data_IF_956688934498
#
_entry.id   IF_956688934498
#
_cell.length_a   1.000
_cell.length_b   1.000
_cell.length_c   1.000
_cell.angle_alpha   90.00
_cell.angle_beta   90.00
_cell.angle_gamma   90.00
#
_symmetry.space_group_name_H-M   'P 1'
#
loop_
_entity.id
_entity.type
_entity.pdbx_description
1 polymer ?
#
# COMPACT_ATOMS: atom_id res chain seq x y z
N UNK A 1 -42.87 -53.97 -25.76
CA UNK A 1 -41.91 -54.33 -24.80
C UNK A 1 -41.21 -52.67 -24.81
N UNK A 2 -41.64 -52.22 -23.60
CA UNK A 2 -40.68 -50.57 -23.30
C UNK A 2 -40.84 -50.65 -21.78
N UNK A 3 -39.37 -51.25 -21.55
CA UNK A 3 -38.89 -51.82 -20.47
C UNK A 3 -38.32 -50.31 -20.07
N UNK A 4 -39.47 -49.24 -19.09
CA UNK A 4 -38.60 -47.98 -18.60
C UNK A 4 -38.12 -47.91 -17.72
N UNK A 5 -37.12 -47.82 -17.77
CA UNK A 5 -35.65 -47.40 -16.80
C UNK A 5 -36.40 -46.34 -15.31
N UNK A 6 -36.29 -47.31 -14.12
CA UNK A 6 -36.04 -46.78 -12.83
C UNK A 6 -36.60 -45.62 -13.01
N UNK A 7 -37.00 -44.52 -11.81
CA UNK A 7 -36.88 -43.02 -11.20
C UNK A 7 -35.18 -43.21 -11.09
N UNK A 8 -34.93 -44.02 -10.41
CA UNK A 8 -33.32 -44.05 -9.51
C UNK A 8 -32.65 -44.02 -10.61
N UNK A 9 -32.52 -44.53 -11.61
CA UNK A 9 -31.75 -44.60 -12.46
C UNK A 9 -31.43 -43.02 -13.25
N UNK A 10 -32.29 -42.74 -13.70
CA UNK A 10 -32.58 -41.41 -13.96
C UNK A 10 -32.05 -40.05 -12.88
N UNK A 11 -32.66 -40.39 -11.43
CA UNK A 11 -31.88 -39.53 -10.49
C UNK A 11 -30.22 -39.90 -10.30
N UNK A 12 -30.19 -40.82 -10.83
CA UNK A 12 -28.25 -41.09 -10.86
C UNK A 12 -28.01 -40.47 -11.93
N UNK A 13 -28.47 -40.35 -13.07
CA UNK A 13 -28.06 -39.68 -14.31
C UNK A 13 -27.97 -38.27 -14.34
N UNK A 14 -29.18 -37.98 -13.49
CA UNK A 14 -29.36 -36.17 -13.04
C UNK A 14 -28.14 -35.60 -12.17
N UNK A 15 -27.51 -36.66 -10.72
CA UNK A 15 -26.96 -36.26 -10.19
C UNK A 15 -25.84 -36.23 -10.83
N UNK A 16 -25.27 -37.47 -11.32
CA UNK A 16 -23.54 -37.53 -12.24
C UNK A 16 -23.79 -36.42 -13.03
N UNK A 17 -24.44 -36.03 -13.80
CA UNK A 17 -24.38 -34.34 -14.41
C UNK A 17 -24.95 -33.21 -13.93
N UNK A 18 -25.06 -33.23 -12.82
CA UNK A 18 -25.38 -32.21 -11.71
C UNK A 18 -23.84 -32.48 -10.98
N UNK A 19 -23.05 -33.14 -10.33
CA UNK A 19 -21.75 -33.25 -10.27
C UNK A 19 -20.61 -32.72 -11.32
N UNK A 20 -20.78 -33.17 -12.58
CA UNK A 20 -19.90 -33.12 -13.45
C UNK A 20 -20.46 -31.60 -14.02
N UNK A 21 -21.17 -30.89 -14.17
CA UNK A 21 -21.58 -29.55 -14.43
C UNK A 21 -21.06 -28.43 -13.04
N UNK A 22 -21.32 -28.82 -11.99
CA UNK A 22 -20.30 -28.25 -10.97
C UNK A 22 -18.50 -28.36 -11.00
N UNK A 23 -18.18 -28.56 -11.84
CA UNK A 23 -16.79 -28.22 -12.42
C UNK A 23 -16.66 -26.57 -11.69
N UNK A 24 -17.03 -26.13 -10.70
CA UNK A 24 -16.23 -24.66 -10.42
C UNK A 24 -14.90 -24.51 -10.80
N UNK A 25 -14.82 -23.72 -11.90
CA UNK A 25 -13.74 -23.56 -12.70
C UNK A 25 -12.63 -23.16 -11.56
N UNK A 26 -11.59 -23.79 -12.30
CA UNK A 26 -10.19 -23.61 -11.27
C UNK A 26 -9.67 -22.22 -10.98
N UNK A 27 -9.92 -21.33 -9.65
CA UNK A 27 -9.43 -19.72 -9.94
C UNK A 27 -8.60 -19.76 -10.59
N UNK A 28 -8.45 -19.12 -11.91
CA UNK A 28 -7.52 -19.19 -13.11
C UNK A 28 -6.47 -18.40 -12.10
N UNK A 29 -5.54 -19.16 -12.41
CA UNK A 29 -3.85 -18.42 -11.73
C UNK A 29 -3.21 -17.82 -12.91
N UNK A 30 -4.13 -16.60 -13.26
CA UNK A 30 -3.40 -15.06 -14.40
C UNK A 30 -2.37 -14.48 -13.07
N UNK A 31 -1.22 -13.82 -13.81
CA UNK A 31 0.01 -13.32 -13.24
C UNK A 31 -1.25 -11.63 -12.86
N UNK A 32 -2.30 -11.67 -13.99
CA UNK A 32 -3.61 -10.27 -13.55
C UNK A 32 -4.32 -10.30 -13.86
N UNK A 33 -5.11 -11.68 -12.42
CA UNK A 33 -6.33 -12.41 -12.26
C UNK A 33 -6.20 -11.61 -11.15
N UNK A 34 -7.92 -11.02 -11.06
CA UNK A 34 -8.28 -10.16 -10.01
C UNK A 34 -7.82 -8.66 -9.89
N UNK A 35 -7.31 -7.88 -10.57
CA UNK A 35 -6.49 -6.47 -10.66
C UNK A 35 -7.81 -5.52 -10.90
N UNK A 36 -9.11 -5.73 -11.08
CA UNK A 36 -10.24 -4.94 -11.31
C UNK A 36 -10.02 -3.70 -9.79
N UNK A 37 -9.92 -3.81 -8.23
CA UNK A 37 -10.01 -3.17 -7.59
C UNK A 37 -8.56 -2.58 -7.24
N UNK A 38 -7.81 -3.07 -7.32
CA UNK A 38 -6.02 -2.47 -7.27
C UNK A 38 -5.77 -1.55 -8.82
N UNK A 39 -6.25 -1.53 -9.43
CA UNK A 39 -6.75 -0.22 -10.66
C UNK A 39 -7.43 0.66 -10.87
N UNK A 40 -8.72 0.23 -9.96
CA UNK A 40 -10.07 1.07 -9.92
C UNK A 40 -9.84 2.42 -8.71
N UNK A 41 -8.85 2.93 -8.43
CA UNK A 41 -8.37 3.84 -7.95
C UNK A 41 -7.59 5.23 -8.14
N UNK A 42 -8.26 5.32 -9.50
CA UNK A 42 -8.08 6.69 -10.08
C UNK A 42 -8.86 6.67 -11.21
N UNK A 43 -10.23 7.21 -10.86
CA UNK A 43 -11.42 7.45 -11.99
C UNK A 43 -11.15 8.50 -12.30
N UNK A 44 -10.27 9.10 -12.05
CA UNK A 44 -9.55 10.70 -13.13
C UNK A 44 -8.52 10.32 -13.51
N UNK A 45 -7.31 9.14 -13.91
CA UNK A 45 -6.14 9.54 -14.94
C UNK A 45 -5.97 8.97 -16.09
N UNK A 46 -6.78 8.75 -16.92
CA UNK A 46 -6.94 8.41 -18.35
C UNK A 46 -5.87 9.64 -19.19
N UNK A 47 -4.72 9.31 -18.86
CA UNK A 47 -4.14 10.65 -19.77
C UNK A 47 -2.47 10.08 -19.78
N UNK A 48 -1.75 10.69 -20.49
CA UNK A 48 -0.34 10.52 -20.61
C UNK A 48 0.31 10.91 -19.26
N UNK A 49 1.19 9.99 -18.94
CA UNK A 49 2.42 9.82 -17.75
C UNK A 49 2.87 11.43 -17.40
N UNK A 50 3.14 12.41 -16.55
CA UNK A 50 3.78 13.11 -16.57
C UNK A 50 5.34 13.12 -16.68
N UNK A 51 5.73 14.30 -18.07
CA UNK A 51 7.24 14.03 -17.64
C UNK A 51 8.27 13.68 -16.68
N UNK A 52 7.66 14.37 -15.03
CA UNK A 52 7.95 14.55 -13.99
C UNK A 52 8.44 13.30 -13.72
N UNK A 53 7.74 11.98 -13.91
CA UNK A 53 7.89 10.62 -13.85
C UNK A 53 9.11 9.81 -14.10
N UNK A 54 9.27 10.72 -15.62
CA UNK A 54 10.35 9.16 -16.13
C UNK A 54 12.07 10.59 -16.26
N UNK A 55 12.05 11.88 -15.48
CA UNK A 55 13.11 12.36 -15.17
C UNK A 55 13.57 12.62 -13.69
N UNK A 56 12.87 11.18 -13.05
CA UNK A 56 13.63 10.92 -11.47
C UNK A 56 14.50 10.13 -11.93
N UNK A 57 15.60 10.44 -10.50
CA UNK A 57 16.89 10.25 -10.74
C UNK A 57 16.63 8.86 -9.62
N UNK A 58 17.31 7.50 -10.46
CA UNK A 58 18.00 6.98 -8.97
C UNK A 58 19.17 5.91 -9.21
N UNK A 59 18.94 6.41 -8.04
CA UNK A 59 20.35 5.65 -7.45
C UNK A 59 20.16 4.31 -6.36
N UNK A 60 21.55 3.18 -6.53
CA UNK A 60 21.53 2.47 -6.15
C UNK A 60 21.60 2.42 -4.66
N UNK A 61 20.67 2.02 -3.71
CA UNK A 61 20.71 1.93 -1.95
C UNK A 61 19.68 3.23 -1.89
N UNK A 62 18.67 3.38 -3.21
CA UNK A 62 17.67 4.63 -2.67
C UNK A 62 16.47 3.45 -2.07
N UNK A 63 15.32 4.45 -1.28
CA UNK A 63 14.08 3.14 -0.93
C UNK A 63 13.28 4.05 -1.69
N UNK A 64 12.68 3.27 -2.35
CA UNK A 64 11.66 3.41 -3.33
C UNK A 64 10.21 2.51 -3.20
N UNK A 65 9.36 3.34 -3.60
CA UNK A 65 7.46 2.40 -3.46
C UNK A 65 7.21 2.08 -4.27
N UNK A 66 6.69 0.61 -4.86
CA UNK A 66 6.40 0.17 -5.81
C UNK A 66 4.57 0.45 -6.22
N UNK A 67 4.47 1.44 -7.01
CA UNK A 67 3.29 1.40 -7.47
C UNK A 67 2.68 1.08 -9.23
N UNK A 68 2.17 0.12 -9.26
CA UNK A 68 1.84 -0.70 -10.54
C UNK A 68 0.81 0.66 -11.34
N UNK A 69 1.01 1.19 -12.55
CA UNK A 69 0.09 2.35 -13.30
C UNK A 69 -0.47 1.28 -14.69
N UNK A 70 -1.61 1.36 -14.87
CA UNK A 70 -2.22 0.62 -15.78
C UNK A 70 -1.95 1.24 -17.03
N UNK A 71 -1.33 2.71 -17.66
CA UNK A 71 -1.24 3.00 -18.93
C UNK A 71 0.12 2.66 -19.29
N UNK A 72 1.05 1.84 -18.60
CA UNK A 72 2.55 1.16 -19.46
C UNK A 72 2.20 -0.04 -18.83
N UNK A 73 2.04 -1.51 -19.90
CA UNK A 73 2.23 -2.48 -19.76
C UNK A 73 3.75 -3.11 -19.71
N UNK A 74 4.62 -2.70 -19.80
CA UNK A 74 5.88 -3.18 -19.82
C UNK A 74 6.81 -2.69 -18.40
N UNK A 75 7.43 -3.88 -17.97
CA UNK A 75 8.20 -4.45 -16.62
C UNK A 75 7.70 -3.79 -15.57
N UNK A 76 5.66 -4.14 -15.50
CA UNK A 76 4.78 -3.45 -14.66
C UNK A 76 4.90 -5.05 -13.66
N UNK A 77 4.86 -4.44 -12.37
CA UNK A 77 5.13 -5.45 -11.24
C UNK A 77 3.81 -6.28 -11.22
N UNK A 78 4.22 -7.68 -11.15
CA UNK A 78 3.42 -8.22 -10.04
C UNK A 78 2.71 -7.99 -8.83
N UNK A 79 1.43 -8.03 -8.65
CA UNK A 79 0.23 -7.50 -7.59
C UNK A 79 0.76 -7.99 -6.31
N UNK A 80 1.62 -9.00 -6.42
CA UNK A 80 1.63 -9.29 -5.26
C UNK A 80 2.29 -8.22 -4.51
N UNK A 81 3.25 -7.24 -5.26
CA UNK A 81 4.77 -6.24 -4.87
C UNK A 81 3.71 -4.89 -5.16
N UNK A 82 2.47 -4.87 -5.62
CA UNK A 82 2.27 -3.48 -5.20
C UNK A 82 1.93 -2.85 -3.41
N UNK A 83 2.36 -1.63 -3.81
CA UNK A 83 2.41 -1.17 -2.42
C UNK A 83 3.37 -1.39 -1.64
N UNK A 84 4.07 -2.27 -2.28
CA UNK A 84 5.63 -2.50 -1.39
C UNK A 84 6.61 -1.91 -1.40
N UNK A 85 7.20 -1.40 0.01
CA UNK A 85 8.75 -0.66 -0.43
C UNK A 85 9.99 -1.68 -0.63
N UNK A 86 11.12 -1.51 -1.48
CA UNK A 86 12.08 -2.00 -1.29
C UNK A 86 13.30 -1.24 -1.24
N UNK A 87 14.62 -1.42 -1.63
CA UNK A 87 15.60 -1.05 -2.09
C UNK A 87 16.28 -1.30 -3.46
N UNK A 88 16.66 0.14 -4.08
CA UNK A 88 16.95 -0.28 -5.60
C UNK A 88 18.90 -1.12 -5.32
N UNK A 89 18.89 -2.10 -5.91
CA UNK A 89 19.97 -2.52 -6.20
C UNK A 89 20.82 -2.83 -7.30
N UNK A 90 19.99 -2.26 -8.85
CA UNK A 90 20.71 -2.12 -9.73
C UNK A 90 19.79 -1.07 -10.73
N UNK A 91 20.26 -0.64 -11.07
CA UNK A 91 19.91 0.94 -12.38
C UNK A 91 20.13 0.02 -14.05
N UNK A 92 18.55 0.13 -14.73
CA UNK A 92 19.25 -0.24 -16.26
C UNK A 92 18.55 1.14 -16.72
N UNK A 93 18.45 1.49 -18.04
CA UNK A 93 18.88 2.25 -18.94
C UNK A 93 16.93 3.09 -18.41
N UNK A 94 16.05 2.33 -18.29
CA UNK A 94 14.57 2.56 -18.24
C UNK A 94 14.15 1.90 -17.11
N UNK A 95 14.63 0.74 -16.83
CA UNK A 95 13.99 0.25 -15.04
C UNK A 95 14.66 0.58 -13.97
N UNK A 96 14.50 -0.03 -12.88
CA UNK A 96 14.93 -0.12 -11.54
C UNK A 96 14.95 -1.73 -11.32
N UNK A 97 16.15 -2.29 -10.76
CA UNK A 97 15.84 -3.33 -10.11
C UNK A 97 15.89 -3.56 -7.81
N UNK A 98 14.82 -3.75 -7.91
CA UNK A 98 14.30 -3.74 -6.92
C UNK A 98 14.42 -4.88 -5.63
N UNK A 99 15.22 -4.62 -4.42
CA UNK A 99 15.12 -5.85 -3.79
C UNK A 99 13.75 -5.44 -2.70
N UNK A 100 12.70 -6.52 -2.44
CA UNK A 100 11.82 -6.81 -1.91
C UNK A 100 11.60 -7.52 -0.66
N UNK A 101 10.80 -7.20 0.05
CA UNK A 101 10.79 -8.50 0.91
C UNK A 101 9.02 -8.83 1.04
N UNK A 102 9.34 -10.18 0.49
CA UNK A 102 8.02 -10.90 0.33
C UNK A 102 7.65 -12.15 1.27
N UNK A 103 6.26 -12.20 2.21
CA UNK A 103 6.14 -13.20 3.00
C UNK A 103 5.76 -14.26 1.67
N UNK A 104 6.09 -15.62 2.14
CA UNK A 104 6.28 -16.89 1.38
C UNK A 104 5.84 -17.65 2.13
N UNK A 105 4.09 -18.29 2.87
CA UNK A 105 4.05 -18.78 3.66
C UNK A 105 4.70 -18.44 4.99
N UNK A 106 5.06 -19.29 5.64
CA UNK A 106 5.96 -18.86 7.17
C UNK A 106 7.54 -17.96 7.17
N UNK A 107 7.89 -17.68 5.91
CA UNK A 107 9.03 -16.82 6.00
C UNK A 107 8.94 -15.86 5.16
N UNK A 108 9.79 -15.02 5.18
CA UNK A 108 10.19 -13.77 4.37
C UNK A 108 11.45 -14.05 3.96
N UNK A 109 11.34 -13.61 2.23
CA UNK A 109 12.22 -13.76 1.15
C UNK A 109 12.89 -12.61 0.65
N UNK A 110 13.96 -12.02 0.51
CA UNK A 110 14.03 -10.91 -0.07
C UNK A 110 14.44 -11.41 -1.75
N UNK A 111 13.16 -11.13 -2.77
CA UNK A 111 13.05 -10.91 -3.62
C UNK A 111 13.45 -9.75 -4.91
N UNK A 112 14.39 -9.97 -5.41
CA UNK A 112 14.94 -9.43 -6.41
C UNK A 112 13.65 -9.53 -7.69
N UNK A 113 13.23 -7.93 -8.48
CA UNK A 113 12.62 -7.71 -9.30
C UNK A 113 13.42 -6.31 -9.58
N UNK A 114 12.96 -6.39 -11.26
CA UNK A 114 13.16 -5.39 -12.07
C UNK A 114 11.67 -4.63 -12.59
N UNK A 115 11.44 -3.64 -12.39
CA UNK A 115 10.37 -2.91 -12.35
C UNK A 115 10.64 -1.69 -13.47
N UNK A 116 9.97 -1.30 -14.30
CA UNK A 116 9.52 0.10 -15.15
C UNK A 116 10.21 1.47 -14.15
N UNK A 117 10.33 2.68 -14.38
CA UNK A 117 10.96 3.75 -13.31
C UNK A 117 9.49 4.52 -13.32
N UNK A 118 8.16 4.00 -14.24
CA UNK A 118 6.35 4.38 -14.57
C UNK A 118 6.10 3.63 -13.05
N UNK A 119 6.41 2.59 -12.75
CA UNK A 119 5.60 2.17 -11.65
C UNK A 119 6.16 2.17 -10.52
N UNK A 120 7.46 2.65 -10.24
CA UNK A 120 8.49 3.34 -8.71
C UNK A 120 8.17 4.85 -8.67
N UNK A 121 8.15 5.15 -7.16
CA UNK A 121 8.30 5.99 -6.87
C UNK A 121 9.17 6.61 -5.66
N UNK A 122 10.40 7.69 -4.91
CA UNK A 122 11.23 7.66 -4.37
C UNK A 122 9.81 7.21 -2.87
N UNK A 123 10.32 7.10 -1.52
CA UNK A 123 9.55 7.12 -0.30
C UNK A 123 9.96 8.22 0.29
N UNK A 124 9.17 9.09 0.71
CA UNK A 124 9.23 10.10 1.73
C UNK A 124 9.57 9.81 3.24
N UNK A 125 9.17 8.52 3.32
CA UNK A 125 9.84 8.02 4.64
C UNK A 125 11.42 8.28 4.77
N UNK A 126 11.92 7.76 3.88
CA UNK A 126 13.84 8.41 3.78
C UNK A 126 13.82 9.69 4.23
N UNK A 127 13.61 10.30 3.76
CA UNK A 127 13.37 12.11 3.64
C UNK A 127 13.09 12.58 4.54
N UNK A 128 12.07 12.35 5.14
CA UNK A 128 12.04 12.95 6.89
C UNK A 128 12.83 12.12 7.52
N UNK A 129 13.39 11.17 7.75
CA UNK A 129 14.61 10.83 8.15
C UNK A 129 15.95 11.47 8.02
N UNK A 130 16.25 11.77 6.67
CA UNK A 130 17.60 11.98 6.62
C UNK A 130 17.93 14.03 7.06
N UNK A 131 16.31 14.69 6.72
CA UNK A 131 16.40 15.81 7.23
C UNK A 131 16.43 15.64 8.62
N UNK A 132 16.32 14.66 9.56
CA UNK A 132 15.87 14.63 10.82
C UNK A 132 17.39 14.54 11.35
N UNK A 133 18.46 13.60 10.44
CA UNK A 133 19.58 13.74 10.99
C UNK A 133 20.57 14.62 10.66
N UNK A 134 20.56 15.56 9.64
CA UNK A 134 20.79 17.08 9.63
C UNK A 134 20.65 17.85 10.58
N UNK A 135 19.45 17.63 10.97
CA UNK A 135 19.11 18.64 11.96
C UNK A 135 19.27 18.45 13.31
N UNK A 136 19.44 17.20 13.72
CA UNK A 136 20.39 16.55 14.89
C UNK A 136 21.45 16.91 14.78
N UNK A 137 22.54 16.74 13.87
CA UNK A 137 23.82 16.96 13.96
C UNK A 137 24.20 18.11 14.34
N UNK A 138 23.39 19.64 13.21
CA UNK A 138 23.58 21.12 13.81
C UNK A 138 23.30 21.13 15.01
N UNK A 139 22.57 20.41 16.01
CA UNK A 139 21.74 20.93 17.38
C UNK A 139 22.83 20.31 18.01
N UNK A 140 23.53 19.01 17.48
CA UNK A 140 24.52 18.78 18.25
C UNK A 140 26.33 19.47 18.26
N UNK A 141 26.10 19.80 17.36
CA UNK A 141 27.42 20.83 16.84
C UNK A 141 27.24 21.96 17.36
N UNK A 142 26.10 23.00 18.17
CA UNK A 142 25.54 24.55 18.43
C UNK A 142 25.99 23.79 19.66
N UNK A 143 25.57 22.89 20.62
CA UNK A 143 25.26 22.27 21.97
C UNK A 143 26.72 21.90 22.40
N UNK A 144 27.54 21.51 21.17
CA UNK A 144 29.04 21.02 21.75
C UNK A 144 29.82 22.84 21.53
N UNK A 145 29.59 23.72 20.96
CA UNK A 145 29.90 25.25 21.28
C UNK A 145 29.49 26.02 22.29
N UNK A 146 28.24 25.89 22.90
CA UNK A 146 27.64 26.52 23.67
C UNK A 146 28.00 25.82 25.37
N UNK A 147 28.77 24.45 24.98
CA UNK A 147 28.83 23.72 26.29
C UNK A 147 27.53 23.19 26.94
N UNK A 148 26.26 23.43 26.49
CA UNK A 148 24.91 22.90 26.79
C UNK A 148 25.30 21.19 26.56
N UNK A 149 23.99 20.55 27.44
CA UNK A 149 23.46 19.37 26.95
C UNK A 149 22.44 19.24 25.94
N UNK A 150 22.28 18.76 24.83
CA UNK A 150 20.52 17.95 24.15
C UNK A 150 20.15 16.93 24.01
N UNK A 151 18.77 16.99 24.25
CA UNK A 151 18.00 15.68 24.05
C UNK A 151 17.79 15.62 22.46
N UNK A 152 18.24 14.77 21.63
CA UNK A 152 18.22 14.24 20.20
C UNK A 152 17.20 12.99 20.35
N UNK A 153 16.99 12.35 21.32
CA UNK A 153 16.14 11.38 21.07
C UNK A 153 14.32 12.11 20.97
N UNK A 154 13.65 11.28 20.38
CA UNK A 154 11.94 11.51 19.87
C UNK A 154 11.18 10.92 21.41
N UNK A 155 10.29 12.21 21.87
CA UNK A 155 9.95 11.37 22.90
C UNK A 155 8.33 11.36 22.29
N UNK A 156 7.30 10.19 22.95
CA UNK A 156 5.86 10.21 22.74
C UNK A 156 5.44 11.50 23.29
N UNK A 157 4.15 11.88 22.23
CA UNK A 157 3.40 12.59 23.59
C UNK A 157 3.21 12.50 24.38
N UNK A 158 3.60 13.51 25.84
CA UNK A 158 3.69 13.36 26.94
C UNK A 158 1.59 13.52 27.43
N UNK A 159 1.36 13.43 28.72
CA UNK A 159 -0.15 14.04 29.21
C UNK A 159 0.17 15.78 29.22
N UNK A 160 -1.04 15.98 28.87
CA UNK A 160 -1.20 17.29 28.45
C UNK A 160 -0.89 17.99 29.72
N UNK A 161 0.02 19.30 29.81
CA UNK A 161 -0.10 20.36 31.03
C UNK A 161 -1.07 21.12 31.79
N UNK A 162 -0.88 21.20 33.11
CA UNK A 162 -1.87 21.90 33.54
C UNK A 162 -2.19 23.28 32.98
N UNK A 163 -3.28 23.29 32.77
CA UNK A 163 -3.48 24.76 32.15
C UNK A 163 -4.44 25.62 32.62
N UNK A 164 -4.89 26.77 32.60
CA UNK A 164 -6.06 27.67 33.33
C UNK A 164 -6.96 27.94 31.86
N UNK A 165 -7.92 27.50 32.10
CA UNK A 165 -9.13 28.00 30.45
C UNK A 165 -9.63 29.33 31.06
N UNK A 166 -9.93 30.44 30.58
CA UNK A 166 -10.11 31.87 30.83
C UNK A 166 -11.93 31.73 30.50
N UNK A 167 -12.75 32.07 31.43
CA UNK A 167 -14.22 32.30 31.51
C UNK A 167 -14.63 33.51 30.39
N UNK A 168 -13.42 34.12 30.31
CA UNK A 168 -13.92 35.47 30.18
C UNK A 168 -14.50 36.16 28.62
N UNK A 169 -14.30 35.17 28.15
CA UNK A 169 -14.56 35.28 26.31
C UNK A 169 -15.07 34.13 25.83
N UNK A 170 -15.42 32.74 26.58
CA UNK A 170 -15.76 31.79 26.29
C UNK A 170 -16.43 31.28 27.64
N UNK A 171 -18.06 31.63 27.38
CA UNK A 171 -19.10 31.00 28.30
C UNK A 171 -19.52 30.00 28.19
N UNK A 172 -19.60 28.77 29.50
CA UNK A 172 -19.64 27.55 29.08
C UNK A 172 -21.19 27.56 28.23
N UNK A 173 -21.95 26.76 27.62
CA UNK A 173 -22.63 26.55 26.74
C UNK A 173 -23.55 25.58 27.82
N UNK A 174 -24.80 25.54 27.82
CA UNK A 174 -25.56 24.41 28.57
C UNK A 174 -26.00 23.63 27.09
N UNK A 175 -25.85 22.30 27.27
CA UNK A 175 -25.87 21.73 26.09
C UNK A 175 -26.89 20.64 26.72
N UNK A 176 -28.63 20.21 26.06
CA UNK A 176 -29.42 19.38 26.53
C UNK A 176 -29.42 18.51 25.43
N UNK A 177 -29.53 17.52 25.59
CA UNK A 177 -30.53 15.79 25.00
C UNK A 177 -31.05 15.86 24.00
N UNK A 178 -31.45 15.93 22.87
CA UNK A 178 -31.69 16.08 21.78
C UNK A 178 -32.88 14.73 21.76
N UNK A 179 -34.34 15.60 21.78
CA UNK A 179 -36.04 14.49 21.95
C UNK A 179 -35.63 13.40 20.98
N UNK A 180 -36.24 12.30 21.01
CA UNK A 180 -36.10 11.45 20.13
C UNK A 180 -36.89 11.51 19.09
N UNK A 181 -36.35 11.61 17.23
CA UNK A 181 -37.29 11.60 16.15
C UNK A 181 -36.66 10.52 15.52
N UNK A 182 -37.89 10.13 14.86
CA UNK A 182 -37.82 8.81 13.82
C UNK A 182 -37.67 9.22 12.33
N UNK A 183 -36.48 9.34 11.93
CA UNK A 183 -36.51 10.04 10.42
C UNK A 183 -36.30 8.87 9.55
N UNK A 184 -37.02 8.84 8.72
CA UNK A 184 -37.48 8.06 7.02
C UNK A 184 -36.48 8.34 6.37
#
# INVERSE_FOLDING_TARGET
MTSGRSPKAKRAKLALILVHTLQINPPQSGAIHHPAALQLLASCDAGPIPLSTYMRIYKKGDIVDIKGTGTIQKGMPHKCYHGKTGRVYNVTQHAVGIIVNKQVKGRILAKRINVRIEHVKHSKSRDSFLQRVKANESKKMEAKQKGSWVELKRQPAPPRDAHFVSTKKNTPQLLEPIPYEFMA
#
